data_IF_870846979686
#
_entry.id   IF_870846979686
#
_cell.length_a   1.000
_cell.length_b   1.000
_cell.length_c   1.000
_cell.angle_alpha   90.00
_cell.angle_beta   90.00
_cell.angle_gamma   90.00
#
_symmetry.space_group_name_H-M   'P 1'
#
loop_
_entity.id
_entity.type
_entity.pdbx_description
1 polymer ?
#
# COMPACT_ATOMS: atom_id res chain seq x y z
N UNK A 1 7.54 27.24 -14.09
CA UNK A 1 7.82 27.21 -14.15
C UNK A 1 6.78 26.63 -14.32
N UNK A 2 6.52 25.99 -14.79
CA UNK A 2 6.48 26.10 -14.88
C UNK A 2 6.11 25.17 -14.67
N UNK A 3 6.38 25.93 -15.08
CA UNK A 3 5.49 25.44 -13.68
C UNK A 3 4.72 24.54 -15.04
N UNK A 4 5.04 24.28 -14.93
CA UNK A 4 4.15 23.63 -15.37
C UNK A 4 2.83 24.02 -14.48
N UNK A 5 1.57 24.35 -14.75
CA UNK A 5 0.95 24.44 -13.88
C UNK A 5 0.66 23.16 -13.15
N UNK A 6 0.62 23.29 -12.18
CA UNK A 6 -0.13 22.03 -11.25
C UNK A 6 1.23 20.88 -10.80
N UNK A 7 2.11 21.07 -12.25
CA UNK A 7 3.12 20.47 -11.75
C UNK A 7 4.30 21.33 -11.08
N UNK A 8 4.77 21.34 -10.09
CA UNK A 8 5.81 22.33 -9.54
C UNK A 8 7.13 21.70 -9.66
N UNK A 9 7.70 22.23 -9.81
CA UNK A 9 9.21 21.97 -10.21
C UNK A 9 9.41 21.36 -8.84
N UNK A 10 9.29 22.26 -8.15
CA UNK A 10 9.88 21.46 -6.47
C UNK A 10 9.32 20.45 -5.99
N UNK A 11 7.82 19.95 -6.72
CA UNK A 11 7.15 18.61 -5.83
C UNK A 11 7.85 17.48 -6.80
N UNK A 12 8.25 18.10 -7.76
CA UNK A 12 9.09 16.82 -8.37
C UNK A 12 10.42 16.80 -8.13
N UNK A 13 11.28 18.34 -8.06
CA UNK A 13 12.79 18.01 -7.95
C UNK A 13 13.09 18.08 -6.32
N UNK A 14 12.43 18.36 -5.96
CA UNK A 14 12.58 18.59 -4.14
C UNK A 14 13.00 16.97 -3.66
N UNK A 15 12.53 16.33 -4.71
CA UNK A 15 12.79 14.27 -4.43
C UNK A 15 12.79 14.16 -2.88
N UNK A 16 11.71 14.98 -1.96
CA UNK A 16 11.67 14.41 -0.70
C UNK A 16 10.95 13.01 -0.81
N UNK A 17 11.41 12.92 0.23
CA UNK A 17 10.94 11.25 0.70
C UNK A 17 9.37 11.30 0.35
N UNK A 18 8.75 10.59 -0.74
CA UNK A 18 6.89 11.31 -0.79
C UNK A 18 6.54 10.56 0.30
N UNK A 19 5.28 11.02 0.61
CA UNK A 19 4.26 10.76 2.37
C UNK A 19 4.39 9.45 1.97
N UNK A 20 3.51 8.84 2.44
CA UNK A 20 3.67 6.93 2.42
C UNK A 20 2.73 6.62 1.54
N UNK A 21 2.98 5.56 0.81
CA UNK A 21 1.73 5.07 0.03
C UNK A 21 0.55 4.66 1.12
N UNK A 22 -0.27 4.90 -0.43
CA UNK A 22 -1.96 4.40 0.63
C UNK A 22 -1.96 2.65 0.67
N UNK A 23 -2.42 2.52 1.82
CA UNK A 23 -2.49 0.99 2.52
C UNK A 23 -2.99 0.61 1.47
N UNK A 24 -3.29 -0.75 1.39
CA UNK A 24 -4.64 -1.50 0.70
C UNK A 24 -5.61 -1.41 1.12
N UNK A 25 -6.07 -1.25 2.27
CA UNK A 25 -7.27 -1.29 3.07
C UNK A 25 -7.70 0.23 2.79
N UNK A 26 -7.62 1.00 2.19
CA UNK A 26 -8.24 2.19 1.61
C UNK A 26 -8.70 1.56 0.43
N UNK A 27 -7.98 1.13 -0.86
CA UNK A 27 -8.67 1.21 -1.91
C UNK A 27 -10.00 -0.27 -1.58
N UNK A 28 -9.40 -1.48 -0.67
CA UNK A 28 -10.70 -1.69 -0.17
C UNK A 28 -11.72 -1.31 0.28
N UNK A 29 -12.10 -0.30 1.05
CA UNK A 29 -12.77 0.66 1.08
C UNK A 29 -13.66 1.43 0.46
N UNK A 30 -12.91 2.13 -0.39
CA UNK A 30 -13.53 2.52 -1.74
C UNK A 30 -14.61 1.90 -2.47
N UNK A 31 -13.63 0.28 -2.76
CA UNK A 31 -14.32 -0.58 -3.58
C UNK A 31 -15.43 -0.97 -3.39
N UNK A 32 -15.43 -0.87 -1.87
CA UNK A 32 -16.89 -2.00 -1.23
C UNK A 32 -17.66 -0.22 -1.20
N UNK A 33 -17.58 0.59 -1.13
CA UNK A 33 -18.65 1.60 -1.14
C UNK A 33 -18.99 2.20 -2.43
N UNK A 34 -18.20 2.01 -3.21
CA UNK A 34 -18.25 1.72 -5.10
C UNK A 34 -19.77 1.09 -5.33
N UNK A 35 -19.61 -0.20 -4.94
CA UNK A 35 -20.04 -1.20 -5.39
C UNK A 35 -21.43 -1.64 -4.10
N UNK A 36 -21.57 -0.92 -2.93
CA UNK A 36 -22.49 -0.75 -2.02
C UNK A 36 -22.63 -1.86 -1.26
N UNK A 37 -21.43 -2.74 -0.76
CA UNK A 37 -21.14 -3.85 -0.21
C UNK A 37 -20.77 -3.83 1.01
N UNK A 38 -21.75 -4.11 1.95
CA UNK A 38 -21.05 -3.69 3.45
C UNK A 38 -19.62 -4.79 4.05
N UNK A 39 -19.01 -4.52 4.82
CA UNK A 39 -17.69 -4.90 5.18
C UNK A 39 -18.60 -6.27 5.77
N UNK A 40 -19.63 -6.40 6.79
CA UNK A 40 -20.40 -7.59 7.12
C UNK A 40 -20.57 -8.96 5.76
N UNK A 41 -20.75 -8.23 4.59
CA UNK A 41 -21.50 -9.40 3.88
C UNK A 41 -20.15 -9.48 3.15
N UNK A 42 -19.09 -8.74 2.84
CA UNK A 42 -17.71 -9.89 2.21
C UNK A 42 -17.14 -10.21 3.19
N UNK A 43 -17.11 -9.93 4.85
CA UNK A 43 -16.50 -11.30 5.68
C UNK A 43 -17.10 -12.05 5.45
N UNK A 44 -18.56 -12.28 5.52
CA UNK A 44 -19.33 -13.56 5.24
C UNK A 44 -18.93 -14.02 4.08
N UNK A 45 -18.54 -13.27 2.78
CA UNK A 45 -19.23 -14.42 1.59
C UNK A 45 -17.30 -14.70 1.66
N UNK A 46 -16.13 -14.26 2.20
CA UNK A 46 -14.94 -14.93 1.94
C UNK A 46 -14.76 -16.16 3.04
N UNK A 47 -15.24 -15.89 4.33
CA UNK A 47 -15.36 -16.76 5.76
C UNK A 47 -13.96 -15.93 6.53
N UNK A 48 -14.14 -14.51 6.45
CA UNK A 48 -13.35 -13.97 7.94
C UNK A 48 -14.17 -14.08 8.51
N UNK A 49 -13.76 -13.16 9.47
CA UNK A 49 -14.56 -12.25 10.94
C UNK A 49 -14.34 -10.96 10.54
N UNK A 50 -15.87 -10.35 10.72
CA UNK A 50 -15.72 -8.85 10.30
C UNK A 50 -15.02 -8.31 11.39
N UNK A 51 -14.52 -8.18 11.85
CA UNK A 51 -13.10 -7.62 13.15
C UNK A 51 -11.80 -7.75 12.52
N UNK A 52 -12.08 -9.14 11.75
CA UNK A 52 -10.18 -9.11 11.08
C UNK A 52 -10.37 -8.17 9.67
N UNK A 53 -11.38 -8.37 8.79
CA UNK A 53 -11.65 -7.36 7.66
C UNK A 53 -11.77 -6.29 7.99
N UNK A 54 -12.33 -5.88 9.03
CA UNK A 54 -12.25 -3.68 9.61
C UNK A 54 -10.42 -3.94 10.21
N UNK A 55 -9.70 -4.30 10.73
CA UNK A 55 -8.94 -4.45 10.48
C UNK A 55 -7.71 -3.85 9.01
N UNK A 56 -8.00 -4.76 8.67
CA UNK A 56 -7.66 -5.05 7.02
C UNK A 56 -8.12 -3.53 6.03
N UNK A 57 -9.44 -3.39 6.26
CA UNK A 57 -9.88 -1.69 5.95
C UNK A 57 -8.97 -0.65 6.43
N UNK A 58 -9.06 -0.89 8.39
CA UNK A 58 -8.37 0.32 8.75
C UNK A 58 -6.81 0.12 9.10
N UNK A 59 -5.99 -0.26 7.78
CA UNK A 59 -4.70 -0.40 8.24
C UNK A 59 -3.85 -0.83 9.26
N UNK A 60 -4.55 -2.29 10.01
CA UNK A 60 -4.17 -2.30 11.16
C UNK A 60 -3.86 -3.60 10.90
N UNK A 61 -3.88 -4.39 9.86
CA UNK A 61 -3.19 -5.09 9.35
C UNK A 61 -3.05 -5.38 7.99
N UNK A 62 -1.78 -5.93 7.78
CA UNK A 62 -1.22 -6.48 6.62
C UNK A 62 -2.20 -7.34 5.32
N UNK A 63 -2.58 -7.54 4.15
CA UNK A 63 -2.62 -8.05 3.50
C UNK A 63 -2.23 -9.03 3.29
N UNK A 64 -2.05 -10.38 3.46
CA UNK A 64 -0.95 -11.54 3.50
C UNK A 64 -1.98 -12.12 1.79
N UNK A 65 -1.20 -12.80 1.59
CA UNK A 65 -1.48 -13.50 0.24
C UNK A 65 -2.83 -14.43 -0.24
N UNK A 66 -3.09 -14.47 1.05
CA UNK A 66 -4.27 -15.40 1.68
C UNK A 66 -5.44 -14.38 1.16
N UNK A 67 -5.39 -13.49 2.26
CA UNK A 67 -6.86 -12.36 1.70
C UNK A 67 -6.79 -11.91 0.30
N UNK A 68 -5.58 -11.37 -0.48
CA UNK A 68 -5.57 -11.15 -1.47
C UNK A 68 -6.27 -12.01 -2.50
N UNK A 69 -6.20 -13.25 -2.16
CA UNK A 69 -6.93 -14.08 -3.24
C UNK A 69 -8.11 -14.24 -2.78
N UNK A 70 -8.52 -14.11 -1.76
CA UNK A 70 -10.13 -14.37 -1.15
C UNK A 70 -11.17 -13.23 -1.74
N UNK A 71 -10.07 -12.08 -2.14
CA UNK A 71 -10.99 -10.59 -2.47
C UNK A 71 -10.72 -10.89 -3.67
N UNK A 72 -9.75 -11.45 -4.64
CA UNK A 72 -9.55 -11.75 -5.69
C UNK A 72 -10.69 -12.39 -6.08
N UNK A 73 -11.45 -13.42 -5.23
CA UNK A 73 -12.65 -14.36 -5.89
C UNK A 73 -13.58 -13.97 -5.38
N UNK A 74 -13.67 -13.00 -4.54
CA UNK A 74 -14.79 -12.21 -4.13
C UNK A 74 -14.96 -11.31 -5.15
N UNK A 75 -14.27 -10.20 -5.57
CA UNK A 75 -14.42 -9.29 -5.92
C UNK A 75 -13.83 -8.96 -7.32
N UNK A 76 -13.22 -9.98 -8.11
CA UNK A 76 -12.77 -10.14 -9.79
C UNK A 76 -11.74 -9.52 -9.56
N UNK A 77 -11.00 -8.54 -8.58
CA UNK A 77 -10.05 -7.88 -8.62
C UNK A 77 -8.59 -8.74 -8.11
N UNK A 78 -7.80 -8.89 -9.37
CA UNK A 78 -6.39 -9.45 -9.30
C UNK A 78 -5.55 -9.35 -8.28
N UNK A 79 -5.12 -10.64 -7.20
CA UNK A 79 -4.73 -10.67 -6.10
C UNK A 79 -3.38 -9.90 -6.34
N UNK A 80 -2.05 -9.84 -7.40
CA UNK A 80 -1.60 -8.97 -7.31
C UNK A 80 -1.64 -7.20 -7.47
N UNK A 81 -2.60 -7.12 -7.46
CA UNK A 81 -3.10 -5.83 -7.42
C UNK A 81 -2.86 -5.21 -6.03
N UNK A 82 -3.38 -5.96 -4.90
CA UNK A 82 -3.33 -5.85 -3.19
C UNK A 82 -2.14 -6.23 -3.22
N UNK A 83 -1.35 -7.06 -3.77
CA UNK A 83 0.11 -7.62 -2.88
C UNK A 83 0.85 -6.24 -3.58
N UNK A 84 0.79 -5.56 -4.60
CA UNK A 84 1.32 -4.55 -5.21
C UNK A 84 1.37 -3.75 -4.06
N UNK A 85 -0.24 -2.97 -3.40
CA UNK A 85 0.11 -1.90 -2.77
C UNK A 85 0.28 -2.48 -1.55
N UNK A 86 0.16 -3.37 -1.15
CA UNK A 86 0.72 -3.75 0.36
C UNK A 86 2.44 -3.68 0.33
N UNK A 87 3.16 -4.20 -0.91
CA UNK A 87 4.49 -4.05 -1.25
C UNK A 87 5.03 -2.61 -1.43
N UNK A 88 4.52 -1.19 -2.24
CA UNK A 88 4.61 -0.22 -2.33
C UNK A 88 4.51 0.81 -0.50
N UNK A 89 3.35 0.37 0.07
CA UNK A 89 2.37 0.43 1.39
C UNK A 89 4.29 0.55 2.37
N UNK A 90 4.80 -1.18 2.29
CA UNK A 90 5.66 -1.30 3.13
C UNK A 90 6.98 -0.82 3.00
N UNK A 91 7.84 -0.44 1.40
CA UNK A 91 8.12 0.16 0.91
C UNK A 91 8.25 1.37 1.79
N UNK A 92 7.43 2.32 1.84
CA UNK A 92 7.16 3.66 2.04
C UNK A 92 7.36 3.78 3.23
N UNK A 93 7.08 2.74 4.23
CA UNK A 93 7.31 2.68 5.57
C UNK A 93 8.54 2.63 5.72
N UNK A 94 9.55 1.61 5.32
CA UNK A 94 11.46 1.99 5.39
C UNK A 94 11.41 3.15 5.13
N UNK A 95 11.45 3.75 3.79
CA UNK A 95 12.04 5.05 3.72
C UNK A 95 11.90 6.18 4.19
N UNK A 96 10.93 5.93 5.34
CA UNK A 96 10.93 6.42 6.07
C UNK A 96 11.59 6.41 7.56
N UNK A 97 12.47 5.08 7.65
CA UNK A 97 13.63 4.66 8.86
C UNK A 97 14.94 5.13 8.07
N UNK A 98 15.34 6.38 8.87
CA UNK A 98 16.71 7.46 8.94
C UNK A 98 17.48 5.78 9.19
N UNK A 99 17.38 5.46 10.05
CA UNK A 99 18.87 4.41 10.25
C UNK A 99 19.18 3.33 9.44
N UNK A 100 17.63 2.87 9.09
CA UNK A 100 17.91 1.69 7.44
C UNK A 100 18.58 2.56 6.50
N UNK A 101 17.63 3.54 6.25
CA UNK A 101 18.28 4.31 4.88
C UNK A 101 19.86 4.67 4.97
N UNK A 102 20.39 5.13 5.83
CA UNK A 102 21.79 4.50 6.24
C UNK A 102 22.91 3.92 6.02
N UNK A 103 21.89 3.03 6.48
CA UNK A 103 22.59 1.30 6.61
C UNK A 103 22.76 1.56 4.76
N UNK A 104 21.54 1.19 4.36
CA UNK A 104 21.70 0.66 2.77
C UNK A 104 22.49 2.29 1.93
N UNK A 105 22.85 3.15 2.30
CA UNK A 105 23.92 3.79 1.76
C UNK A 105 25.21 3.64 1.94
N UNK A 106 25.20 3.18 3.44
CA UNK A 106 26.77 2.57 3.37
C UNK A 106 26.95 1.12 2.35
N UNK A 107 25.84 0.12 2.22
CA UNK A 107 25.79 -0.87 1.05
C UNK A 107 26.43 -0.66 -0.03
N UNK A 108 25.54 0.58 -0.55
CA UNK A 108 26.19 0.99 -2.02
C UNK A 108 27.10 1.15 -1.78
N UNK A 109 27.97 2.03 -0.80
CA UNK A 109 29.72 2.42 -0.93
C UNK A 109 30.64 1.11 -1.04
N UNK A 110 30.05 0.20 -0.33
CA UNK A 110 30.94 -0.73 -0.20
C UNK A 110 30.48 -1.73 -1.43
N UNK A 111 29.48 -2.01 -2.08
CA UNK A 111 29.33 -2.15 -3.64
C UNK A 111 29.49 -1.81 -4.78
N UNK A 112 30.15 -0.62 -4.54
CA UNK A 112 30.95 0.57 -5.94
C UNK A 112 32.42 -0.05 -5.46
N UNK A 113 33.00 -0.60 -4.96
CA UNK A 113 34.23 -1.37 -4.75
C UNK A 113 34.49 -2.82 -4.71
N UNK A 114 33.28 -3.04 -4.96
CA UNK A 114 33.34 -4.50 -5.14
C UNK A 114 33.67 -4.99 -6.15
#
# INVERSE_FOLDING_TARGET
MITLPGVEPRMIANNIVPFQPTHPGEILREELESRGITQTKLANEIGVKVSLLNELINGKRDFAIEYAMMIEAALGIDSDFWMNLQNAYDKGKVRHDSSFMAKLAGIRRIAAVL
#
